data_IF_412410239042
#
_entry.id   IF_412410239042
#
_cell.length_a   1.000
_cell.length_b   1.000
_cell.length_c   1.000
_cell.angle_alpha   90.00
_cell.angle_beta   90.00
_cell.angle_gamma   90.00
#
_symmetry.space_group_name_H-M   'P 1'
#
loop_
_entity.id
_entity.type
_entity.pdbx_description
1 polymer ?
#
# COMPACT_ATOMS: atom_id res chain seq x y z
N UNK A 1 -51.64 14.32 49.36
CA UNK A 1 -51.41 12.18 49.21
C UNK A 1 -52.10 12.20 47.87
N UNK A 2 -51.40 12.00 47.07
CA UNK A 2 -51.90 11.60 45.15
C UNK A 2 -51.10 11.05 45.14
N UNK A 3 -50.01 9.82 45.10
CA UNK A 3 -49.10 9.19 43.91
C UNK A 3 -50.39 8.65 43.01
N UNK A 4 -49.49 8.82 41.80
CA UNK A 4 -49.69 7.92 40.51
C UNK A 4 -48.35 7.51 40.64
N UNK A 5 -48.78 5.80 40.67
CA UNK A 5 -47.65 4.82 40.11
C UNK A 5 -48.45 4.67 38.33
N UNK A 6 -47.55 4.91 37.41
CA UNK A 6 -47.31 4.12 35.85
C UNK A 6 -46.08 3.74 35.98
N UNK A 7 -46.37 2.06 36.02
CA UNK A 7 -45.29 1.75 35.41
C UNK A 7 -45.47 1.04 34.17
N UNK A 8 -44.55 1.91 33.31
CA UNK A 8 -44.28 2.29 31.70
C UNK A 8 -43.43 0.88 31.31
N UNK A 9 -43.65 -0.52 30.97
CA UNK A 9 -43.07 -1.54 30.59
C UNK A 9 -41.66 -0.80 29.78
N UNK A 10 -40.75 -0.74 29.75
CA UNK A 10 -39.43 -0.60 29.26
C UNK A 10 -39.23 -2.04 28.64
N UNK A 11 -39.81 -2.72 27.45
CA UNK A 11 -39.07 -3.36 26.29
C UNK A 11 -37.82 -3.52 25.92
N UNK A 12 -37.52 -4.47 26.28
CA UNK A 12 -35.62 -4.76 26.30
C UNK A 12 -35.88 -5.12 24.83
N UNK A 13 -35.68 -3.88 23.90
CA UNK A 13 -35.61 -4.22 22.38
C UNK A 13 -33.76 -4.55 22.53
N UNK A 14 -33.54 -6.03 22.34
CA UNK A 14 -32.23 -6.54 22.49
C UNK A 14 -31.58 -5.63 20.71
N UNK A 15 -30.19 -4.94 21.50
CA UNK A 15 -29.73 -4.61 20.39
C UNK A 15 -28.91 -5.81 19.71
N UNK A 16 -29.54 -5.94 18.64
CA UNK A 16 -28.81 -6.89 17.38
C UNK A 16 -27.58 -5.89 17.43
N UNK A 17 -26.30 -6.45 17.21
CA UNK A 17 -25.03 -6.27 17.58
C UNK A 17 -24.72 -6.14 15.83
N UNK A 18 -25.07 -5.24 15.39
CA UNK A 18 -24.24 -4.72 13.98
C UNK A 18 -23.19 -4.88 14.00
N UNK A 19 -22.29 -5.52 13.94
CA UNK A 19 -20.30 -5.10 13.98
C UNK A 19 -21.00 -4.63 12.87
N UNK A 20 -20.89 -3.17 12.74
CA UNK A 20 -20.56 -2.01 11.94
C UNK A 20 -18.79 -2.70 11.33
N UNK A 21 -18.69 -3.46 9.95
CA UNK A 21 -17.41 -3.05 9.30
C UNK A 21 -17.12 -1.75 9.28
N UNK A 22 -16.34 -1.01 10.53
CA UNK A 22 -16.16 0.58 9.87
C UNK A 22 -14.61 0.00 8.99
N UNK A 23 -15.03 0.39 8.06
CA UNK A 23 -13.83 1.01 6.63
C UNK A 23 -13.64 1.98 7.05
N UNK A 24 -12.04 1.61 7.75
CA UNK A 24 -11.40 2.35 8.30
C UNK A 24 -10.96 3.66 7.33
N UNK A 25 -11.43 4.80 7.29
CA UNK A 25 -11.26 5.78 6.35
C UNK A 25 -9.75 5.94 6.01
N UNK A 26 -9.27 5.70 4.47
CA UNK A 26 -8.13 5.90 4.68
C UNK A 26 -7.82 7.18 4.72
N UNK A 27 -6.73 7.33 5.81
CA UNK A 27 -6.42 8.73 5.86
C UNK A 27 -5.58 9.04 4.22
N UNK A 28 -5.62 10.55 3.86
CA UNK A 28 -4.93 10.41 2.81
C UNK A 28 -3.29 10.78 2.89
N UNK A 29 -2.93 11.16 4.10
CA UNK A 29 -1.35 10.74 3.93
C UNK A 29 -1.03 9.76 4.19
N UNK A 30 -1.74 8.41 4.80
CA UNK A 30 -1.24 7.16 4.43
C UNK A 30 -1.46 6.82 3.12
N UNK A 31 -2.64 7.26 2.24
CA UNK A 31 -2.88 6.65 0.90
C UNK A 31 -1.74 6.97 0.17
N UNK A 32 -1.60 8.56 0.35
CA UNK A 32 -0.20 8.91 -0.44
C UNK A 32 1.26 7.92 -0.31
N UNK A 33 1.46 7.77 0.85
CA UNK A 33 2.62 7.38 1.12
C UNK A 33 2.37 5.64 0.75
N UNK A 34 1.09 5.16 0.80
CA UNK A 34 1.23 3.83 0.03
C UNK A 34 1.19 4.02 -1.04
N UNK A 35 0.86 4.65 -2.31
CA UNK A 35 1.02 4.99 -3.18
C UNK A 35 2.44 5.08 -3.83
N UNK A 36 2.96 6.47 -3.31
CA UNK A 36 4.36 6.64 -3.22
C UNK A 36 4.83 5.44 -3.28
N UNK A 37 5.19 5.01 -2.18
CA UNK A 37 6.02 3.63 -1.88
C UNK A 37 5.70 2.20 -3.00
N UNK A 38 5.11 2.29 -3.74
CA UNK A 38 3.79 1.36 -4.84
C UNK A 38 4.58 1.99 -5.66
N UNK A 39 4.48 2.92 -6.37
CA UNK A 39 5.17 3.83 -7.28
C UNK A 39 6.54 3.27 -7.44
N UNK A 40 7.05 3.91 -6.20
CA UNK A 40 8.72 3.71 -5.87
C UNK A 40 9.17 1.99 -6.24
N UNK A 41 8.14 1.15 -6.01
CA UNK A 41 8.51 -0.26 -6.53
C UNK A 41 8.37 -0.48 -7.82
N UNK A 42 7.15 0.20 -8.50
CA UNK A 42 7.40 -0.44 -9.59
C UNK A 42 8.77 0.64 -10.82
N UNK A 43 9.17 1.93 -10.02
CA UNK A 43 9.80 2.64 -10.85
C UNK A 43 11.12 1.38 -10.37
N UNK A 44 11.65 0.93 -9.20
CA UNK A 44 12.87 -0.35 -8.92
C UNK A 44 12.55 -1.09 -9.71
N UNK A 45 11.33 -1.94 -10.09
CA UNK A 45 11.27 -3.13 -10.56
C UNK A 45 11.43 -2.97 -12.26
N UNK A 46 11.01 -1.61 -12.89
CA UNK A 46 11.28 -1.07 -13.83
C UNK A 46 13.11 -1.06 -14.57
N UNK A 47 13.94 -0.40 -13.46
CA UNK A 47 15.19 -0.35 -14.13
C UNK A 47 15.78 -1.87 -13.80
N UNK A 48 15.72 -2.46 -12.72
CA UNK A 48 16.32 -3.57 -12.31
C UNK A 48 15.60 -5.15 -13.64
N UNK A 49 14.48 -4.60 -13.95
CA UNK A 49 14.34 -6.00 -14.78
C UNK A 49 14.13 -5.68 -16.27
N UNK A 50 13.46 -4.71 -16.29
CA UNK A 50 13.27 -3.86 -18.08
C UNK A 50 14.48 -3.90 -18.53
N UNK A 51 14.76 -2.64 -17.97
CA UNK A 51 15.82 -2.04 -18.51
C UNK A 51 17.35 -2.40 -18.76
N UNK A 52 17.63 -3.80 -19.20
CA UNK A 52 18.67 -4.57 -19.24
C UNK A 52 19.22 -4.90 -20.59
N UNK A 53 19.21 -3.69 -21.27
CA UNK A 53 20.05 -3.47 -22.52
C UNK A 53 19.40 -3.81 -24.41
N UNK A 54 17.92 -4.39 -23.64
CA UNK A 54 17.01 -4.98 -25.10
C UNK A 54 16.07 -3.94 -25.29
N UNK A 55 15.16 -3.09 -23.80
CA UNK A 55 14.36 -2.28 -23.76
C UNK A 55 15.09 -1.18 -22.93
N UNK A 56 15.53 -0.23 -23.78
CA UNK A 56 15.50 0.93 -22.81
C UNK A 56 15.25 2.17 -23.64
N UNK A 57 14.23 2.96 -22.59
CA UNK A 57 13.54 4.24 -23.16
C UNK A 57 14.66 5.63 -23.44
N UNK A 58 15.44 4.95 -22.75
CA UNK A 58 16.63 6.39 -23.45
C UNK A 58 17.62 6.11 -23.84
N UNK A 59 17.60 5.13 -24.51
CA UNK A 59 18.29 4.79 -26.20
C UNK A 59 19.48 3.47 -26.24
N UNK A 60 19.89 3.42 -27.10
CA UNK A 60 21.26 1.73 -27.06
C UNK A 60 22.02 2.13 -25.77
N UNK A 61 22.31 3.31 -25.49
CA UNK A 61 23.56 3.24 -24.43
C UNK A 61 22.49 3.07 -23.08
N UNK A 62 22.19 1.98 -22.59
CA UNK A 62 21.99 1.54 -21.37
C UNK A 62 22.90 1.71 -20.11
N UNK A 63 22.97 3.29 -20.02
CA UNK A 63 23.88 3.64 -18.58
C UNK A 63 23.07 2.76 -17.33
N UNK A 64 21.80 3.01 -17.22
CA UNK A 64 21.20 2.29 -15.80
C UNK A 64 21.54 0.67 -16.30
N UNK A 65 21.97 -0.35 -16.95
CA UNK A 65 22.39 -1.18 -17.40
C UNK A 65 23.53 -1.30 -16.98
N UNK A 66 24.59 -0.31 -17.42
CA UNK A 66 26.02 -0.60 -16.98
C UNK A 66 26.19 -0.08 -15.20
N UNK A 67 25.72 0.60 -15.11
CA UNK A 67 25.33 0.73 -13.05
C UNK A 67 25.35 -0.14 -12.72
N UNK A 68 23.66 -0.71 -12.94
CA UNK A 68 23.32 -2.22 -12.52
C UNK A 68 24.32 -3.01 -12.69
N UNK A 69 25.25 -3.51 -13.82
CA UNK A 69 26.36 -4.34 -13.85
C UNK A 69 26.78 -4.19 -12.75
N UNK A 70 28.27 -3.00 -13.00
CA UNK A 70 29.18 -2.58 -11.85
C UNK A 70 28.68 -2.64 -10.01
N UNK A 71 27.29 -2.31 -9.93
CA UNK A 71 26.87 -2.71 -8.49
C UNK A 71 26.68 -4.17 -8.21
N UNK A 72 26.59 -5.24 -9.04
CA UNK A 72 27.12 -6.69 -9.08
C UNK A 72 27.73 -6.65 -8.72
N UNK A 73 29.19 -6.73 -9.55
CA UNK A 73 30.34 -6.97 -9.64
C UNK A 73 31.12 -6.20 -8.09
N UNK A 74 30.59 -5.13 -7.97
CA UNK A 74 30.92 -4.77 -5.94
C UNK A 74 30.39 -5.56 -5.44
N UNK A 75 28.92 -5.79 -5.23
CA UNK A 75 28.24 -6.98 -4.78
C UNK A 75 29.18 -8.42 -4.67
N UNK A 76 30.32 -7.90 -5.41
CA UNK A 76 30.58 -9.61 -5.43
C UNK A 76 30.46 -10.81 -6.13
N UNK A 77 29.30 -10.88 -7.35
CA UNK A 77 28.57 -11.41 -7.80
C UNK A 77 29.19 -11.47 -9.31
N UNK A 78 29.38 -12.91 -9.44
CA UNK A 78 30.18 -12.71 -11.14
C UNK A 78 29.14 -12.87 -11.86
N UNK A 79 29.59 -12.08 -13.16
CA UNK A 79 28.79 -11.78 -14.62
C UNK A 79 29.41 -12.52 -15.30
N UNK A 80 28.52 -13.70 -16.25
CA UNK A 80 28.85 -14.29 -17.35
C UNK A 80 27.46 -14.82 -18.01
#
# INVERSE_FOLDING_TARGET
>A
MTSVSSAGSQGATASAGTKDVAIARADVKSSLILIGVFALCILAYYFVGVDQGAVSVFGSDTHIHEYVHDARHFAGFPCH
#
